data_IF_430147805329
#
_entry.id   IF_430147805329
#
_cell.length_a   1.000
_cell.length_b   1.000
_cell.length_c   1.000
_cell.angle_alpha   90.00
_cell.angle_beta   90.00
_cell.angle_gamma   90.00
#
_symmetry.space_group_name_H-M   'P 1'
#
loop_
_entity.id
_entity.type
_entity.pdbx_description
1 polymer ?
#
# COMPACT_ATOMS: atom_id res chain seq x y z
N UNK A 1 -18.43 -0.96 11.23
CA UNK A 1 -16.88 -0.85 11.39
C UNK A 1 -16.30 -0.49 9.93
N UNK A 2 -16.49 0.60 9.29
CA UNK A 2 -15.51 0.32 8.06
C UNK A 2 -14.43 1.20 8.37
N UNK A 3 -12.67 0.39 8.60
CA UNK A 3 -12.15 1.05 9.25
C UNK A 3 -11.19 2.09 7.44
N UNK A 4 -11.07 2.97 7.89
CA UNK A 4 -10.78 4.17 6.57
C UNK A 4 -8.97 3.90 6.89
N UNK A 5 -8.53 3.00 7.18
CA UNK A 5 -7.26 3.35 7.10
C UNK A 5 -6.82 1.69 6.47
N UNK A 6 -5.56 1.98 5.15
CA UNK A 6 -5.44 1.32 4.55
C UNK A 6 -4.01 1.20 4.12
N UNK A 7 -3.41 -0.03 3.74
CA UNK A 7 -2.20 0.18 3.17
C UNK A 7 -2.18 -0.31 1.40
N UNK A 8 -1.34 0.30 0.78
CA UNK A 8 -1.69 0.31 -0.73
C UNK A 8 -0.36 -0.32 -0.81
N UNK A 9 -0.06 -0.77 -2.38
CA UNK A 9 0.64 -1.02 -3.10
C UNK A 9 0.88 -0.25 -4.13
N UNK A 10 2.20 0.26 -4.73
CA UNK A 10 2.30 0.28 -6.44
C UNK A 10 3.95 0.00 -6.33
N UNK A 11 4.01 -0.63 -8.16
CA UNK A 11 4.90 -0.37 -8.61
C UNK A 11 6.18 0.74 -8.87
N UNK A 12 7.10 0.81 -8.60
CA UNK A 12 7.72 1.55 -8.94
C UNK A 12 8.61 2.30 -10.79
N UNK A 13 7.80 0.79 -11.39
CA UNK A 13 8.23 0.89 -13.23
C UNK A 13 7.56 1.70 -13.68
N UNK A 14 7.86 2.96 -14.07
CA UNK A 14 7.41 3.92 -15.80
C UNK A 14 6.56 2.67 -16.80
N UNK A 15 5.53 2.67 -17.06
CA UNK A 15 4.73 1.82 -17.73
C UNK A 15 4.00 0.64 -17.12
N UNK A 16 4.37 0.06 -16.17
CA UNK A 16 3.59 -1.04 -15.41
C UNK A 16 2.30 -0.87 -15.00
N UNK A 17 1.25 -1.64 -15.79
CA UNK A 17 0.15 -1.14 -15.50
C UNK A 17 -0.16 -1.76 -13.84
N UNK A 18 0.55 -2.04 -12.72
CA UNK A 18 0.42 -2.41 -11.49
C UNK A 18 0.98 -1.10 -10.71
N UNK A 19 0.86 0.25 -11.84
CA UNK A 19 1.35 2.03 -10.89
C UNK A 19 -0.52 1.91 -10.02
N UNK A 20 -1.07 1.72 -10.42
CA UNK A 20 -2.75 1.64 -10.32
C UNK A 20 -2.53 1.39 -8.39
N UNK A 21 -2.89 1.92 -7.43
CA UNK A 21 -2.78 2.05 -6.30
C UNK A 21 -3.55 0.83 -5.79
N UNK A 22 -3.46 -0.12 -5.36
CA UNK A 22 -4.05 -1.33 -5.12
C UNK A 22 -4.18 -1.36 -3.39
N UNK A 23 -5.26 -1.07 -2.88
CA UNK A 23 -5.54 -1.26 -1.77
C UNK A 23 -5.59 -2.96 -1.02
N UNK A 24 -4.32 -2.97 -0.54
CA UNK A 24 -4.14 -4.33 -0.31
C UNK A 24 -4.64 -5.13 1.07
N UNK A 25 -4.26 -4.22 2.15
CA UNK A 25 -4.66 -4.67 4.01
C UNK A 25 -5.61 -3.39 4.21
N UNK A 26 -6.65 -3.67 4.56
CA UNK A 26 -7.79 -2.76 5.49
C UNK A 26 -6.92 -3.05 7.16
N UNK A 27 -6.59 -1.62 7.91
CA UNK A 27 -5.88 -1.82 8.82
C UNK A 27 -6.88 -0.94 10.21
N UNK A 28 -6.74 -0.77 11.25
CA UNK A 28 -7.93 -0.40 12.11
C UNK A 28 -7.67 0.60 12.70
N UNK A 29 -6.56 1.31 12.42
CA UNK A 29 -5.52 2.64 12.82
C UNK A 29 -4.54 2.90 12.20
N UNK A 30 -4.60 4.30 12.17
CA UNK A 30 -2.55 4.82 11.30
C UNK A 30 -1.85 4.30 11.50
N UNK A 31 -1.83 4.16 13.08
CA UNK A 31 -0.44 3.49 13.63
C UNK A 31 -0.05 2.02 13.02
N UNK A 32 -0.79 0.93 12.89
CA UNK A 32 -1.39 0.03 12.38
C UNK A 32 -1.14 -0.54 10.99
N UNK A 33 -1.36 0.71 10.07
CA UNK A 33 -0.91 0.63 8.71
C UNK A 33 0.39 1.28 8.74
N UNK A 34 0.75 2.37 8.87
CA UNK A 34 2.13 3.29 9.13
C UNK A 34 3.18 2.22 9.64
N UNK A 35 2.78 1.22 10.78
CA UNK A 35 4.03 0.46 10.83
C UNK A 35 3.85 -1.14 9.98
N UNK A 36 2.49 -1.42 9.30
CA UNK A 36 2.71 -2.51 8.52
C UNK A 36 3.21 -2.29 7.00
N UNK A 37 3.42 -0.93 6.73
CA UNK A 37 3.69 -0.52 5.54
C UNK A 37 4.97 -0.32 5.64
N UNK A 38 6.15 0.18 6.91
CA UNK A 38 7.33 0.42 7.01
C UNK A 38 7.67 -1.54 7.17
N UNK A 39 7.22 -2.09 7.80
CA UNK A 39 7.38 -3.80 8.00
C UNK A 39 7.71 -4.55 6.49
N UNK A 40 6.92 -4.51 5.82
CA UNK A 40 6.58 -4.94 3.92
C UNK A 40 7.46 -4.12 3.55
N UNK A 41 8.20 -3.14 3.45
CA UNK A 41 9.11 -2.56 2.81
C UNK A 41 10.83 -2.89 3.05
N UNK A 42 10.43 -3.01 4.53
CA UNK A 42 11.91 -3.36 4.77
C UNK A 42 12.06 -5.06 5.07
N UNK A 43 10.86 -5.95 4.52
CA UNK A 43 10.89 -7.60 4.17
C UNK A 43 11.52 -7.13 2.60
N UNK A 44 10.87 -6.20 2.35
CA UNK A 44 11.26 -6.33 0.23
C UNK A 44 12.78 -5.98 0.26
N UNK A 45 13.60 -5.47 1.15
CA UNK A 45 15.30 -5.50 1.11
C UNK A 45 15.54 -7.24 1.17
N UNK A 46 15.08 -7.52 2.15
CA UNK A 46 15.48 -8.75 2.64
C UNK A 46 15.14 -10.30 2.24
N UNK A 47 14.95 -9.65 0.64
CA UNK A 47 15.14 -11.55 0.00
C UNK A 47 13.20 -12.09 0.24
N UNK A 48 11.97 -11.07 0.59
CA UNK A 48 11.08 -11.64 0.69
C UNK A 48 10.07 -11.04 0.33
N UNK A 49 10.09 -9.78 -0.93
CA UNK A 49 9.04 -9.24 -0.83
C UNK A 49 8.39 -9.71 -1.98
N UNK A 50 7.39 -9.28 -2.16
CA UNK A 50 5.89 -9.34 -2.82
C UNK A 50 6.35 -8.46 -4.20
N UNK A 51 6.87 -9.09 -5.04
CA UNK A 51 7.20 -8.22 -6.46
C UNK A 51 5.88 -8.34 -7.62
N UNK A 52 6.13 -7.13 -8.24
CA UNK A 52 5.01 -6.90 -9.13
C UNK A 52 4.75 -7.96 -10.11
N UNK A 53 3.51 -8.15 -9.74
CA UNK A 53 2.99 -10.04 -10.98
C UNK A 53 3.08 -9.89 -12.56
N UNK A 54 3.48 -8.11 -12.86
CA UNK A 54 3.31 -7.98 -14.29
C UNK A 54 4.55 -7.55 -14.77
N UNK A 55 5.67 -7.13 -14.02
CA UNK A 55 7.16 -6.41 -14.40
C UNK A 55 8.35 -7.31 -13.53
N UNK A 56 8.23 -7.81 -12.45
CA UNK A 56 8.99 -8.24 -11.10
C UNK A 56 9.66 -7.65 -10.65
N UNK A 57 9.35 -6.28 -10.73
CA UNK A 57 10.18 -4.86 -9.90
C UNK A 57 9.39 -4.98 -8.69
N UNK A 58 10.55 -4.45 -7.44
CA UNK A 58 9.78 -4.12 -6.36
C UNK A 58 8.45 -3.60 -5.99
N UNK A 59 7.65 -3.71 -5.11
CA UNK A 59 6.25 -3.07 -4.88
C UNK A 59 7.09 -2.23 -3.52
N UNK A 60 6.50 -1.07 -3.43
CA UNK A 60 6.62 0.08 -2.31
C UNK A 60 5.09 0.19 -2.00
N UNK A 61 5.44 -0.28 -0.34
CA UNK A 61 4.02 -0.10 0.58
C UNK A 61 3.83 1.41 1.39
N UNK A 62 2.60 1.97 1.27
CA UNK A 62 2.50 2.96 2.16
C UNK A 62 1.01 3.00 2.81
N UNK A 63 1.13 3.94 3.52
CA UNK A 63 -0.29 3.92 4.81
C UNK A 63 -1.01 5.02 3.88
N UNK A 64 -2.35 4.57 3.42
CA UNK A 64 -3.63 5.55 3.05
C UNK A 64 -4.59 5.44 4.38
N UNK A 65 -4.96 7.06 4.48
CA UNK A 65 -6.26 7.18 5.21
C UNK A 65 -7.22 7.64 4.71
N UNK A 66 -8.21 7.10 4.32
CA UNK A 66 -9.36 7.19 3.50
C UNK A 66 -9.66 8.38 4.56
N UNK A 67 -9.94 9.81 4.12
CA UNK A 67 -10.19 10.91 4.79
C UNK A 67 -11.44 10.69 3.59
N UNK A 68 -12.55 10.74 3.91
CA UNK A 68 -14.03 10.27 3.37
C UNK A 68 -14.01 12.16 2.63
N UNK A 69 -13.73 12.53 1.13
CA UNK A 69 -13.77 13.73 1.31
C UNK A 69 -15.07 14.35 1.97
N UNK A 70 -14.78 16.01 2.49
CA UNK A 70 -15.72 16.21 3.31
C UNK A 70 -17.39 16.36 2.32
N UNK A 71 -18.38 15.35 2.58
CA UNK A 71 -19.15 15.76 1.69
C UNK A 71 -19.48 17.21 1.86
N UNK A 72 -19.80 18.40 1.29
CA UNK A 72 -20.16 19.59 0.82
C UNK A 72 -21.96 19.19 0.35
N UNK A 73 -22.70 19.03 1.76
CA UNK A 73 -24.43 18.85 1.26
C UNK A 73 -24.69 20.10 1.12
#
# INVERSE_FOLDING_TARGET
MNSCYKVRACCNTAGCAYTDHIDIIQTINHESSFSFSMFMNALGDREGAETCPVCGQPLHYYPVTNIAEPTYH
#
